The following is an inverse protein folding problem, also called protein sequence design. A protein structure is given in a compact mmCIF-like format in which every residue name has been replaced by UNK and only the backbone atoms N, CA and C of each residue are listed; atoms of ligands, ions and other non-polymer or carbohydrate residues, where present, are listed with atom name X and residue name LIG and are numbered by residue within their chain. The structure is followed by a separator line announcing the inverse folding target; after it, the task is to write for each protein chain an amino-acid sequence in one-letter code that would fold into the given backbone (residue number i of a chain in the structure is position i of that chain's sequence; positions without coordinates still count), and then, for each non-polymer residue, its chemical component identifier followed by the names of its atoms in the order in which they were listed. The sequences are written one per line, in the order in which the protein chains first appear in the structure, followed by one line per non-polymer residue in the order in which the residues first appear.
data_IF_224670502305
#
_entry.id   IF_224670502305
#
_cell.length_a   1.000
_cell.length_b   1.000
_cell.length_c   1.000
_cell.angle_alpha   90.00
_cell.angle_beta   90.00
_cell.angle_gamma   90.00
#
_symmetry.space_group_name_H-M   'P 1'
#
loop_
_entity.id
_entity.type
_entity.pdbx_description
1 polymer ?
#
# COMPACT_ATOMS: atom_id res chain seq x y z
N UNK A 1 -9.78 -19.82 23.30
CA UNK A 1 -11.04 -19.37 22.34
C UNK A 1 -11.17 -17.62 22.56
N UNK A 2 -10.26 -17.20 21.04
CA UNK A 2 -10.47 -15.57 21.10
C UNK A 2 -11.93 -15.44 20.16
N UNK A 3 -12.47 -14.56 21.26
CA UNK A 3 -14.19 -14.46 21.38
C UNK A 3 -13.70 -13.31 19.81
N UNK A 4 -14.18 -13.31 18.88
CA UNK A 4 -14.29 -12.41 17.56
C UNK A 4 -14.66 -11.14 18.23
N UNK A 5 -14.06 -9.98 17.74
CA UNK A 5 -14.37 -8.73 18.74
C UNK A 5 -14.55 -7.52 17.41
N UNK A 6 -15.15 -6.49 17.14
CA UNK A 6 -15.56 -6.53 15.93
C UNK A 6 -14.15 -4.75 16.00
N UNK A 7 -13.71 -4.48 14.53
CA UNK A 7 -12.63 -3.91 14.88
C UNK A 7 -13.88 -2.26 15.66
N UNK A 8 -12.72 -1.65 15.71
CA UNK A 8 -13.32 -0.25 16.56
C UNK A 8 -13.65 0.74 15.29
N UNK A 9 -13.15 0.88 13.58
CA UNK A 9 -14.14 1.59 12.73
C UNK A 9 -15.13 0.38 12.24
N UNK A 10 -15.40 -0.20 12.63
CA UNK A 10 -16.86 -0.96 12.57
C UNK A 10 -18.12 -0.03 13.67
N UNK A 11 -17.40 -0.15 14.98
CA UNK A 11 -17.88 0.30 16.12
C UNK A 11 -18.14 1.73 16.19
N UNK A 12 -17.70 2.58 14.69
CA UNK A 12 -17.23 3.99 15.66
C UNK A 12 -16.68 4.61 15.97
N UNK A 13 -15.71 4.13 16.57
CA UNK A 13 -15.16 4.47 17.69
C UNK A 13 -13.78 4.45 17.66
N UNK A 14 -12.71 5.65 17.97
CA UNK A 14 -11.56 5.31 17.40
C UNK A 14 -10.40 4.73 18.71
N UNK A 15 -9.87 3.73 18.07
CA UNK A 15 -8.82 3.42 19.02
C UNK A 15 -7.85 4.31 20.16
N UNK A 16 -8.05 4.48 21.17
CA UNK A 16 -6.92 4.90 22.30
C UNK A 16 -5.86 4.95 21.72
N UNK A 17 -5.18 6.50 22.19
CA UNK A 17 -3.79 6.63 21.68
C UNK A 17 -3.62 6.54 23.08
N UNK A 18 -2.56 5.82 23.30
CA UNK A 18 -1.75 5.73 24.91
C UNK A 18 -0.70 6.62 24.59
N UNK A 19 0.03 6.61 26.07
CA UNK A 19 1.77 7.19 25.88
C UNK A 19 2.53 6.36 25.59
N UNK A 20 2.21 5.29 25.29
CA UNK A 20 2.95 3.83 24.74
C UNK A 20 2.72 3.95 23.22
N UNK A 21 1.73 4.20 23.34
CA UNK A 21 1.43 4.10 21.47
C UNK A 21 2.13 5.42 20.62
N UNK A 22 2.14 6.43 21.90
CA UNK A 22 2.99 7.63 21.41
C UNK A 22 4.55 7.68 21.03
N UNK A 23 5.29 7.02 22.15
CA UNK A 23 6.36 6.42 22.02
C UNK A 23 7.22 6.00 21.71
N UNK A 24 6.11 4.63 20.99
CA UNK A 24 6.22 3.83 19.91
C UNK A 24 6.61 4.50 18.83
N UNK A 25 5.26 4.90 18.54
CA UNK A 25 5.05 5.74 17.18
C UNK A 25 6.66 6.68 17.07
N UNK A 26 6.96 7.65 18.16
CA UNK A 26 8.19 8.72 17.75
C UNK A 26 9.17 7.46 17.42
N UNK A 27 9.22 6.30 18.17
CA UNK A 27 10.54 5.61 18.00
C UNK A 27 11.01 5.03 16.62
N UNK A 28 9.98 4.95 15.51
CA UNK A 28 9.47 4.26 14.06
C UNK A 28 9.18 5.53 13.52
N UNK A 29 9.51 6.69 13.74
CA UNK A 29 9.44 8.13 12.89
C UNK A 29 7.88 7.84 12.67
N UNK A 30 6.85 7.63 13.04
CA UNK A 30 5.72 7.74 12.74
C UNK A 30 5.01 8.80 13.58
N UNK A 31 4.20 9.61 12.39
CA UNK A 31 3.61 11.33 13.20
C UNK A 31 1.93 10.46 13.37
N UNK A 32 1.59 10.67 14.30
CA UNK A 32 -0.02 10.40 14.85
C UNK A 32 -0.99 11.20 14.00
N UNK A 33 -1.61 10.71 13.37
CA UNK A 33 -2.83 11.34 12.49
C UNK A 33 -3.84 11.48 13.22
N UNK A 34 -4.31 12.69 13.75
CA UNK A 34 -5.53 12.71 14.48
C UNK A 34 -6.98 12.28 13.70
N UNK A 35 -6.80 12.38 12.35
CA UNK A 35 -8.05 11.65 11.19
C UNK A 35 -7.46 9.97 11.28
N UNK A 36 -6.74 9.06 11.54
CA UNK A 36 -6.37 7.91 11.20
C UNK A 36 -7.30 6.97 12.21
N UNK A 37 -8.46 6.66 12.09
CA UNK A 37 -9.25 5.51 12.53
C UNK A 37 -8.67 3.69 12.54
N UNK A 38 -7.30 3.91 12.33
CA UNK A 38 -7.21 2.26 12.39
C UNK A 38 -6.42 2.11 13.53
N UNK A 39 -5.52 0.87 13.70
CA UNK A 39 -4.94 0.89 15.05
C UNK A 39 -3.24 0.99 14.97
N UNK A 40 -2.86 1.55 15.92
CA UNK A 40 -1.40 1.94 15.85
C UNK A 40 -1.02 0.70 16.69
N UNK A 41 -0.94 -0.56 16.41
CA UNK A 41 -0.19 -2.09 16.47
C UNK A 41 0.85 -2.16 16.14
N UNK A 42 1.26 -3.24 16.01
CA UNK A 42 2.43 -4.15 15.56
C UNK A 42 2.76 -4.27 14.49
N UNK A 43 1.34 -4.47 13.85
CA UNK A 43 1.87 -4.34 12.44
C UNK A 43 2.36 -3.27 11.54
N UNK A 44 1.38 -1.96 12.30
CA UNK A 44 1.98 -0.63 11.69
C UNK A 44 3.49 -0.09 12.07
N UNK A 45 4.10 -0.37 13.29
CA UNK A 45 5.00 -0.36 13.72
C UNK A 45 6.03 -0.48 12.70
N UNK A 46 5.80 -1.88 12.94
CA UNK A 46 7.03 -3.45 11.75
C UNK A 46 6.91 -2.53 10.57
N UNK A 47 5.69 -2.42 9.99
CA UNK A 47 5.62 -1.97 8.43
C UNK A 47 6.52 -0.57 7.98
N UNK A 48 6.19 -0.13 8.98
CA UNK A 48 6.68 1.47 9.01
C UNK A 48 8.29 1.48 9.21
N UNK A 49 9.15 0.31 9.86
CA UNK A 49 10.53 0.09 9.79
C UNK A 49 10.71 -0.97 8.75
N UNK A 50 9.80 -1.58 7.98
CA UNK A 50 10.06 -2.16 6.35
C UNK A 50 11.39 -1.40 5.87
N UNK A 51 12.67 -2.25 5.71
CA UNK A 51 13.48 -1.79 4.77
C UNK A 51 13.06 -1.63 3.62
N UNK A 52 14.20 -1.04 2.31
CA UNK A 52 13.50 -0.87 1.00
C UNK A 52 14.10 -1.99 0.76
N UNK A 53 14.51 -2.96 1.39
CA UNK A 53 14.85 -4.67 0.47
C UNK A 53 13.72 -5.64 1.29
N UNK A 54 13.06 -5.26 2.00
CA UNK A 54 11.96 -6.05 2.36
C UNK A 54 10.40 -6.01 1.94
N UNK A 55 10.65 -4.54 1.64
CA UNK A 55 8.98 -4.08 0.96
C UNK A 55 8.95 -4.40 -0.57
N UNK A 56 7.95 -5.20 -0.68
CA UNK A 56 7.09 -5.84 -1.67
C UNK A 56 5.84 -5.09 -2.34
N UNK A 57 5.91 -3.67 -1.84
CA UNK A 57 5.15 -3.22 -2.79
C UNK A 57 5.91 -1.81 -3.29
N UNK A 58 5.32 -1.57 -4.45
CA UNK A 58 5.07 -0.94 -5.82
C UNK A 58 4.35 0.48 -6.05
N UNK A 59 4.69 1.70 -6.24
CA UNK A 59 3.75 2.58 -6.82
C UNK A 59 3.77 2.58 -8.04
N UNK A 60 3.01 2.53 -9.02
CA UNK A 60 3.02 2.66 -10.47
C UNK A 60 1.64 4.04 -10.66
N UNK A 61 2.27 5.07 -11.28
CA UNK A 61 2.24 6.26 -11.45
C UNK A 61 1.90 6.58 -13.39
N UNK A 62 1.21 7.24 -13.80
CA UNK A 62 0.87 7.87 -15.45
C UNK A 62 -0.05 7.13 -15.75
N UNK A 63 -0.86 5.85 -15.05
CA UNK A 63 -2.02 4.94 -15.44
C UNK A 63 -2.67 5.81 -16.33
N UNK A 64 -2.90 5.37 -17.36
CA UNK A 64 -3.95 6.03 -18.37
C UNK A 64 -5.52 6.39 -17.80
N UNK A 65 -5.92 7.44 -17.46
CA UNK A 65 -7.61 7.55 -16.85
C UNK A 65 -8.19 6.46 -16.92
N UNK A 66 -8.39 6.20 -17.97
CA UNK A 66 -9.31 4.93 -18.49
C UNK A 66 -9.26 3.57 -18.06
N UNK A 67 -7.86 3.28 -17.41
CA UNK A 67 -7.63 1.75 -17.75
C UNK A 67 -8.12 1.10 -16.90
N UNK A 68 -8.49 0.20 -16.99
CA UNK A 68 -9.37 -0.74 -16.05
C UNK A 68 -8.70 -1.55 -15.14
N UNK A 69 -9.27 -1.88 -13.89
CA UNK A 69 -8.51 -2.55 -12.53
C UNK A 69 -8.13 -4.05 -13.19
N UNK A 70 -8.52 -4.66 -14.53
CA UNK A 70 -8.22 -5.90 -15.02
C UNK A 70 -7.49 -5.34 -15.94
N UNK A 71 -7.02 -4.47 -16.47
CA UNK A 71 -5.72 -3.82 -17.57
C UNK A 71 -4.55 -3.86 -17.19
N UNK A 72 -4.79 -3.30 -15.87
CA UNK A 72 -3.70 -2.94 -14.78
C UNK A 72 -2.75 -3.88 -14.57
N UNK A 73 -3.75 -5.30 -13.82
CA UNK A 73 -3.40 -6.33 -13.22
C UNK A 73 -2.83 -7.63 -14.38
N UNK A 74 -3.53 -7.51 -15.81
CA UNK A 74 -3.15 -8.65 -16.43
C UNK A 74 -1.93 -8.29 -17.46
N UNK A 75 -1.26 -6.82 -16.89
CA UNK A 75 -0.11 -6.15 -17.81
C UNK A 75 0.97 -6.67 -16.28
N UNK A 76 0.92 -7.12 -15.10
CA UNK A 76 1.37 -7.32 -14.25
C UNK A 76 1.73 -8.83 -14.16
N UNK A 77 2.71 -9.14 -14.26
CA UNK A 77 2.93 -11.12 -14.75
C UNK A 77 4.29 -11.99 -13.42
N UNK A 78 4.67 -10.75 -12.48
CA UNK A 78 5.78 -11.35 -11.89
C UNK A 78 5.45 -11.72 -10.44
N UNK A 79 4.17 -12.21 -10.30
CA UNK A 79 4.21 -12.90 -8.64
C UNK A 79 2.92 -12.73 -8.32
N UNK A 80 2.43 -13.29 -7.83
CA UNK A 80 0.89 -13.25 -6.79
C UNK A 80 0.53 -11.93 -6.36
N UNK A 81 -0.24 -11.23 -6.66
CA UNK A 81 -0.76 -9.70 -5.39
C UNK A 81 -1.69 -9.91 -4.63
N UNK A 82 -0.62 -9.56 -3.13
CA UNK A 82 -1.61 -9.21 -2.19
C UNK A 82 -2.19 -8.65 -2.31
N UNK A 83 -2.26 -7.13 -2.55
CA UNK A 83 -3.29 -6.02 -2.51
C UNK A 83 -2.99 -5.56 -3.78
N UNK A 84 -4.47 -4.67 -4.06
CA UNK A 84 -4.27 -3.91 -5.16
C UNK A 84 -5.02 -2.83 -4.91
N UNK A 85 -4.73 -1.76 -4.82
CA UNK A 85 -5.19 -0.16 -4.43
C UNK A 85 -5.35 0.96 -5.63
N UNK A 86 -6.12 1.23 -6.35
CA UNK A 86 -5.91 2.09 -7.87
C UNK A 86 -6.76 3.60 -7.34
N UNK A 87 -6.14 4.99 -7.26
CA UNK A 87 -6.31 6.34 -6.86
C UNK A 87 -6.81 6.30 -8.69
N UNK A 88 -7.93 7.05 -8.57
CA UNK A 88 -8.53 7.92 -9.98
C UNK A 88 -7.72 9.07 -9.84
N UNK A 89 -7.69 9.46 -11.35
CA UNK A 89 -7.36 10.91 -11.46
C UNK A 89 -8.37 11.99 -10.57
N UNK A 90 -7.69 13.16 -10.12
CA UNK A 90 -8.16 14.34 -9.54
C UNK A 90 -8.12 15.46 -10.14
N UNK A 91 -8.78 16.37 -9.79
CA UNK A 91 -8.45 17.82 -10.73
C UNK A 91 -7.22 18.04 -10.71
N UNK A 92 -5.85 17.36 -10.34
CA UNK A 92 -4.65 18.38 -10.05
C UNK A 92 -3.84 17.24 -11.08
N UNK A 93 -4.41 15.92 -11.32
CA UNK A 93 -3.54 14.92 -11.59
C UNK A 93 -4.83 14.13 -12.47
N UNK A 94 -3.71 14.62 -14.05
CA UNK A 94 -4.53 14.22 -15.48
C UNK A 94 -4.98 12.34 -15.35
N UNK A 95 -3.30 11.58 -14.63
CA UNK A 95 -3.69 10.16 -14.61
C UNK A 95 -3.62 9.12 -13.54
N UNK A 96 -4.04 8.27 -13.48
CA UNK A 96 -4.10 7.43 -12.44
C UNK A 96 -3.25 7.21 -11.73
N UNK A 97 -3.09 6.22 -10.69
CA UNK A 97 -2.05 5.48 -10.02
C UNK A 97 -2.32 4.86 -9.28
N UNK A 98 -1.79 3.43 -8.78
CA UNK A 98 -1.52 2.29 -8.24
C UNK A 98 -0.97 1.77 -6.92
N UNK A 99 -1.37 1.31 -6.01
CA UNK A 99 -0.09 0.91 -5.13
C UNK A 99 -0.72 -0.45 -5.37
N UNK A 100 0.51 -1.66 -6.09
CA UNK A 100 0.51 -2.96 -5.82
C UNK A 100 1.05 -3.25 -5.09
N UNK A 101 1.00 -4.48 -3.86
CA UNK A 101 1.72 -5.74 -3.19
C UNK A 101 1.92 -7.05 -3.40
N UNK A 102 2.92 -7.42 -3.75
CA UNK A 102 2.95 -8.88 -3.71
C UNK A 102 3.28 -9.46 -2.93
N UNK A 103 2.95 -11.05 -3.22
CA UNK A 103 3.45 -11.26 -1.55
C UNK A 103 4.59 -11.68 -1.38
N UNK A 104 5.84 -11.80 -2.80
CA UNK A 104 7.44 -12.00 -2.61
C UNK A 104 7.92 -10.74 -3.14
N UNK A 105 8.98 -10.47 -2.10
CA UNK A 105 9.79 -9.51 -2.98
C UNK A 105 10.49 -9.57 -4.15
N UNK A 106 10.84 -11.11 -4.84
CA UNK A 106 11.25 -11.29 -6.05
C UNK A 106 10.37 -10.63 -7.35
N UNK A 107 9.10 -10.56 -6.75
CA UNK A 107 8.22 -10.41 -7.74
C UNK A 107 8.27 -8.49 -7.90
N UNK A 108 8.69 -7.74 -6.86
CA UNK A 108 9.01 -6.33 -6.76
C UNK A 108 10.33 -6.12 -8.11
N UNK A 109 11.31 -6.73 -7.14
CA UNK A 109 12.80 -6.92 -7.77
C UNK A 109 12.73 -6.90 -9.67
N UNK A 110 11.81 -8.10 -9.99
CA UNK A 110 11.31 -8.49 -11.65
C UNK A 110 10.85 -7.33 -12.13
N UNK A 111 9.73 -6.80 -11.36
CA UNK A 111 8.90 -6.01 -12.34
C UNK A 111 9.37 -4.36 -12.30
N UNK A 112 10.35 -4.25 -11.23
CA UNK A 112 11.39 -2.79 -11.56
C UNK A 112 12.20 -3.14 -12.56
N UNK A 113 12.83 -4.27 -12.79
CA UNK A 113 14.18 -4.54 -13.99
C UNK A 113 13.42 -4.64 -14.89
N UNK A 114 12.35 -5.00 -15.57
CA UNK A 114 11.50 -5.18 -16.27
C UNK A 114 11.36 -3.60 -16.76
N UNK A 115 10.54 -3.05 -15.66
CA UNK A 115 10.57 -1.30 -15.91
C UNK A 115 11.39 -0.80 -16.19
N UNK A 116 12.75 -1.25 -15.93
CA UNK A 116 13.69 0.05 -16.53
C UNK A 116 14.36 -0.04 -18.33
N UNK A 117 13.89 -1.94 -18.40
CA UNK A 117 14.74 -2.42 -19.65
C UNK A 117 13.39 -1.91 -21.17
N UNK A 118 11.99 -1.73 -20.33
CA UNK A 118 11.04 -1.46 -21.52
C UNK A 118 10.77 0.30 -21.61
N UNK A 119 11.32 1.33 -20.69
CA UNK A 119 10.91 2.47 -19.96
C UNK A 119 9.44 2.46 -19.38
N UNK A 120 9.18 2.00 -18.78
CA UNK A 120 7.97 1.75 -17.82
C UNK A 120 7.18 0.71 -18.18
N UNK A 121 5.58 0.76 -18.24
CA UNK A 121 4.98 -0.40 -17.98
C UNK A 121 3.35 -0.21 -18.85
N UNK A 122 3.41 -0.87 -19.68
CA UNK A 122 2.44 -1.29 -20.39
C UNK A 122 1.17 -1.28 -20.18
N UNK A 123 0.26 -1.25 -20.25
CA UNK A 123 -1.22 -1.30 -19.62
C UNK A 123 -1.68 -1.56 -20.93
N UNK A 124 -2.37 -2.39 -21.49
CA UNK A 124 -2.98 -2.46 -22.84
C UNK A 124 -4.20 -1.66 -22.44
N UNK A 125 -4.63 -0.74 -22.94
CA UNK A 125 -6.31 -0.21 -23.23
C UNK A 125 -6.69 -0.88 -24.23
#
# INVERSE_FOLDING_TARGET
MKTFAPSWALLGIRPPITQEVFDTAQQFGIQINPNYQGEYGEFAFSNSGCSPNENCAIFITRIPPNATKKEILDSIIEGKIFNFSRTSPDAVHDNAAAHVTFFERSAVDWLLQRAELVEGFRIKG
#
